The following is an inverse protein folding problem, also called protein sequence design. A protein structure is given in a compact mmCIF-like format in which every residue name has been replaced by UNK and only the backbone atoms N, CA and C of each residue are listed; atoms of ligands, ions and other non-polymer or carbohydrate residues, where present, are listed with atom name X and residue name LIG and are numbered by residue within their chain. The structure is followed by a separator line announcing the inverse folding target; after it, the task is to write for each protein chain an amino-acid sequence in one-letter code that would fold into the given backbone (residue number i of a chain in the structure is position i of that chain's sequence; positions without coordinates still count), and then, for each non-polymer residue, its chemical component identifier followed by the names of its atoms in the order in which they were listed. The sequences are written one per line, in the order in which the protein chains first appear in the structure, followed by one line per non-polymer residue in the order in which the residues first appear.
data_IF_643495633566
#
_entry.id   IF_643495633566
#
_cell.length_a   1.000
_cell.length_b   1.000
_cell.length_c   1.000
_cell.angle_alpha   90.00
_cell.angle_beta   90.00
_cell.angle_gamma   90.00
#
_symmetry.space_group_name_H-M   'P 1'
#
loop_
_entity.id
_entity.type
_entity.pdbx_description
1 polymer ?
#
# COMPACT_ATOMS: atom_id res chain seq x y z
N UNK A 1 -12.00 7.45 4.54
CA UNK A 1 -10.83 8.17 5.25
C UNK A 1 -9.72 7.78 4.42
N UNK A 2 -8.93 8.63 4.81
CA UNK A 2 -7.84 8.96 3.87
C UNK A 2 -6.44 9.45 4.56
N UNK A 3 -5.34 8.53 4.25
CA UNK A 3 -3.66 9.17 5.73
C UNK A 3 -2.86 8.78 4.25
N UNK A 4 -1.88 9.13 5.03
CA UNK A 4 -0.30 8.98 3.93
C UNK A 4 0.66 9.29 5.11
N UNK A 5 1.85 8.43 4.87
CA UNK A 5 2.61 8.40 5.83
C UNK A 5 4.19 8.63 4.69
N UNK A 6 4.70 9.49 4.80
CA UNK A 6 5.65 10.06 4.49
C UNK A 6 7.12 9.37 5.19
N UNK A 7 7.44 8.94 3.63
CA UNK A 7 8.81 8.11 4.19
C UNK A 7 10.12 8.87 3.61
N UNK A 8 11.83 8.28 3.97
CA UNK A 8 12.99 9.53 3.52
C UNK A 8 12.72 9.82 2.04
N UNK A 9 12.24 9.17 0.93
CA UNK A 9 11.98 9.19 -0.36
C UNK A 9 11.11 8.86 -1.38
N UNK A 10 10.01 8.55 -0.37
CA UNK A 10 8.58 7.90 -0.77
C UNK A 10 7.59 7.39 0.03
N UNK A 11 6.50 7.04 -0.09
CA UNK A 11 5.25 7.36 1.02
C UNK A 11 4.44 5.89 0.65
N UNK A 12 3.14 5.69 1.30
CA UNK A 12 2.44 4.69 1.90
C UNK A 12 1.12 5.83 1.89
N UNK A 13 0.26 5.75 1.17
CA UNK A 13 -1.00 6.33 1.05
C UNK A 13 -2.11 5.18 1.13
N UNK A 14 -3.75 5.27 1.94
CA UNK A 14 -4.73 4.50 1.81
C UNK A 14 -5.78 5.47 1.83
N UNK A 15 -6.89 4.89 0.99
CA UNK A 15 -8.01 5.74 0.65
C UNK A 15 -8.76 4.71 1.03
N UNK A 16 -10.21 4.72 2.05
CA UNK A 16 -10.83 4.31 2.07
C UNK A 16 -12.44 4.33 2.43
N UNK A 17 -13.54 3.52 1.30
CA UNK A 17 -14.60 3.57 1.24
C UNK A 17 -15.43 2.32 2.04
N UNK A 18 -15.50 2.88 3.76
CA UNK A 18 -16.54 1.80 4.36
C UNK A 18 -17.61 1.29 3.77
N UNK A 19 -18.33 2.15 3.13
CA UNK A 19 -19.84 1.52 2.39
C UNK A 19 -19.67 0.52 1.33
N UNK A 20 -18.57 0.14 0.87
CA UNK A 20 -18.12 -0.66 -0.04
C UNK A 20 -17.39 -1.65 0.11
N UNK A 21 -16.78 -1.71 1.42
CA UNK A 21 -16.18 -2.41 1.94
C UNK A 21 -14.83 -2.65 1.34
N UNK A 22 -14.08 -1.30 0.69
CA UNK A 22 -13.07 -1.71 -0.48
C UNK A 22 -12.10 -0.35 0.70
N UNK A 23 -10.56 -0.86 0.16
CA UNK A 23 -9.34 0.20 0.58
C UNK A 23 -8.56 0.25 -0.77
N UNK A 24 -8.03 1.25 -1.24
CA UNK A 24 -6.82 1.45 -2.04
C UNK A 24 -5.73 1.33 -1.07
N UNK A 25 -4.67 1.05 -1.75
CA UNK A 25 -3.21 1.43 -0.85
C UNK A 25 -2.41 1.76 -1.86
N UNK A 26 -1.58 2.58 -1.77
CA UNK A 26 0.13 2.75 -2.48
C UNK A 26 1.03 2.61 -1.63
N UNK A 27 2.08 1.83 -1.73
CA UNK A 27 3.20 1.03 -1.36
C UNK A 27 4.25 1.49 -2.09
N UNK A 28 4.87 2.53 -2.07
CA UNK A 28 6.08 3.09 -2.45
C UNK A 28 7.57 3.62 -1.78
N UNK A 29 8.40 2.15 -2.03
CA UNK A 29 9.50 2.31 -1.67
C UNK A 29 10.95 2.20 -2.07
N UNK A 30 11.87 3.35 -1.74
CA UNK A 30 13.09 3.32 -2.70
C UNK A 30 13.99 2.88 -1.58
N UNK A 31 15.66 2.37 -2.63
CA UNK A 31 16.53 1.71 -1.97
C UNK A 31 16.18 0.00 -1.96
N UNK A 32 16.96 -0.78 -0.67
CA UNK A 32 16.80 -1.86 -0.01
C UNK A 32 15.67 -2.48 0.26
N UNK A 33 14.36 -1.92 0.84
CA UNK A 33 12.90 -1.85 1.13
C UNK A 33 12.33 -2.62 0.29
N UNK A 34 11.35 -3.46 0.81
CA UNK A 34 10.80 -4.87 0.63
C UNK A 34 9.30 -4.37 0.65
N UNK A 35 8.71 -3.52 -0.31
CA UNK A 35 7.33 -2.72 -0.06
C UNK A 35 5.97 -4.47 0.44
N UNK A 36 6.32 -5.26 -0.31
CA UNK A 36 5.50 -6.65 -0.45
C UNK A 36 5.68 -6.89 1.22
N UNK A 37 6.41 -6.96 1.53
CA UNK A 37 6.16 -7.22 3.14
C UNK A 37 5.21 -6.30 3.97
N UNK A 38 5.10 -5.02 3.56
CA UNK A 38 3.54 -4.84 3.92
C UNK A 38 2.07 -5.41 4.15
N UNK A 39 1.85 -6.40 2.43
CA UNK A 39 1.03 -6.88 2.03
C UNK A 39 0.35 -7.62 3.49
N UNK A 40 1.05 -8.92 4.32
CA UNK A 40 1.05 -9.74 5.35
C UNK A 40 0.15 -8.92 6.61
N UNK A 41 0.69 -7.24 6.71
CA UNK A 41 0.55 -6.69 7.60
C UNK A 41 -1.25 -5.92 7.24
N UNK A 42 -1.05 -5.64 6.72
CA UNK A 42 -2.50 -5.33 6.19
C UNK A 42 -3.25 -5.75 5.44
N UNK A 43 -3.32 -7.13 5.49
CA UNK A 43 -4.11 -8.52 5.55
C UNK A 43 -5.10 -9.02 6.95
N UNK A 44 -3.87 -9.04 7.65
CA UNK A 44 -4.52 -9.15 9.39
C UNK A 44 -4.58 -7.81 9.98
N UNK A 45 -4.53 -6.86 9.15
CA UNK A 45 -5.48 -5.22 9.71
C UNK A 45 -6.78 -4.89 9.33
N UNK A 46 -6.76 -5.53 7.87
CA UNK A 46 -8.36 -5.29 7.29
C UNK A 46 -9.01 -6.37 6.58
N UNK A 47 -8.23 -7.39 7.12
CA UNK A 47 -9.33 -9.16 6.98
C UNK A 47 -10.00 -8.86 5.81
N UNK A 48 -9.37 -8.70 4.59
CA UNK A 48 -10.01 -8.42 3.10
C UNK A 48 -10.35 -9.88 2.60
N UNK A 49 -11.45 -10.22 2.40
CA UNK A 49 -11.76 -11.34 1.26
C UNK A 49 -11.46 -11.46 0.29
N UNK A 50 -10.52 -10.58 -0.75
CA UNK A 50 -9.85 -10.70 -1.94
C UNK A 50 -8.66 -9.21 -2.13
N UNK A 51 -8.00 -9.72 -2.80
CA UNK A 51 -6.54 -8.60 -2.63
C UNK A 51 -6.17 -8.11 -4.02
N UNK A 52 -6.11 -7.45 -4.43
CA UNK A 52 -5.35 -7.25 -6.02
C UNK A 52 -4.17 -6.55 -6.25
N UNK A 53 -2.91 -6.41 -6.68
CA UNK A 53 -1.70 -6.24 -6.46
C UNK A 53 -0.94 -5.74 -7.41
N UNK A 54 -0.80 -4.66 -7.82
CA UNK A 54 0.23 -4.58 -9.28
C UNK A 54 1.42 -4.11 -8.92
N UNK A 55 2.79 -4.23 -9.16
CA UNK A 55 4.07 -3.71 -9.03
C UNK A 55 4.66 -3.29 -10.04
N UNK A 56 4.59 -1.56 -9.78
CA UNK A 56 5.29 -0.57 -10.93
C UNK A 56 6.84 -0.04 -10.35
N UNK A 57 7.71 -0.17 -10.92
CA UNK A 57 9.10 -0.16 -11.20
C UNK A 57 9.22 1.56 -11.43
N UNK A 58 9.85 1.76 -10.54
CA UNK A 58 9.76 3.19 -10.39
C UNK A 58 11.73 3.72 -10.70
N UNK A 59 11.87 5.02 -11.57
CA UNK A 59 13.31 5.23 -11.59
C UNK A 59 13.93 4.15 -12.61
N UNK A 60 13.35 3.54 -14.07
CA UNK A 60 14.14 3.30 -14.66
C UNK A 60 14.99 4.22 -16.22
N UNK A 61 16.22 4.02 -16.17
CA UNK A 61 16.49 4.90 -16.48
C UNK A 61 17.42 3.84 -18.00
#
# INVERSE_FOLDING_TARGET
VSGVAVLAESHISIHTWPERGYAALDIFMCGDAEPTKAIPVLRAAFQPGSINVSEHKRGII
#
